data_IF_088725918279
#
_entry.id   IF_088725918279
#
_cell.length_a   1.000
_cell.length_b   1.000
_cell.length_c   1.000
_cell.angle_alpha   90.00
_cell.angle_beta   90.00
_cell.angle_gamma   90.00
#
_symmetry.space_group_name_H-M   'P 1'
#
loop_
_entity.id
_entity.type
_entity.pdbx_description
1 polymer ?
#
# COMPACT_ATOMS: atom_id res chain seq x y z
N UNK A 1 9.72 1.53 11.64
CA UNK A 1 9.76 2.47 10.48
C UNK A 1 10.88 3.37 10.45
N UNK A 2 11.43 4.46 10.91
CA UNK A 2 12.29 5.26 10.95
C UNK A 2 13.97 4.06 10.18
N UNK A 3 14.12 3.24 11.58
CA UNK A 3 15.20 2.35 11.23
C UNK A 3 14.86 1.35 10.17
N UNK A 4 14.36 1.24 9.74
CA UNK A 4 13.75 0.45 8.41
C UNK A 4 14.06 1.20 7.54
N UNK A 5 13.98 1.96 6.97
CA UNK A 5 14.26 3.09 6.29
C UNK A 5 15.42 3.38 5.81
N UNK A 6 16.33 3.67 6.76
CA UNK A 6 17.88 3.91 7.16
C UNK A 6 18.70 2.45 6.47
N UNK A 7 18.11 1.30 6.93
CA UNK A 7 18.80 0.21 6.68
C UNK A 7 18.58 -0.33 5.21
N UNK A 8 17.20 0.09 4.62
CA UNK A 8 16.64 -0.01 3.14
C UNK A 8 17.72 1.11 2.03
N UNK A 9 18.21 1.94 3.08
CA UNK A 9 18.90 3.20 1.96
C UNK A 9 20.73 2.70 2.21
N UNK A 10 21.11 2.05 3.16
CA UNK A 10 22.24 1.37 3.64
C UNK A 10 22.40 0.03 2.11
N UNK A 11 20.74 -1.02 2.08
CA UNK A 11 21.12 -1.80 1.67
C UNK A 11 21.02 -1.81 -0.25
N UNK A 12 20.35 -0.74 -0.25
CA UNK A 12 20.04 -0.37 -1.71
C UNK A 12 22.26 0.38 -2.14
N UNK A 13 22.15 1.20 -0.94
CA UNK A 13 23.45 1.61 -1.59
C UNK A 13 24.58 0.57 -1.61
N UNK A 14 24.28 -0.72 -0.61
CA UNK A 14 25.81 -1.68 -1.17
C UNK A 14 25.35 -2.37 -1.84
N UNK A 15 23.70 -2.94 -2.99
CA UNK A 15 23.53 -3.35 -4.12
C UNK A 15 24.35 -2.43 -5.12
N UNK A 16 24.17 -1.22 -5.07
CA UNK A 16 24.69 -0.67 -6.29
C UNK A 16 25.76 -0.01 -6.18
N UNK A 17 26.52 -0.22 -5.12
CA UNK A 17 27.84 -0.21 -5.01
C UNK A 17 28.88 -1.15 -6.18
N UNK A 18 27.99 -2.50 -5.41
CA UNK A 18 28.47 -4.06 -5.68
C UNK A 18 27.59 -5.10 -6.39
N UNK A 19 27.05 -4.50 -7.33
CA UNK A 19 25.56 -5.71 -7.61
C UNK A 19 26.00 -7.56 -7.70
N UNK A 20 25.18 -8.10 -7.52
CA UNK A 20 25.33 -9.10 -7.39
C UNK A 20 23.92 -9.52 -6.67
N UNK A 21 23.41 -11.32 -6.89
CA UNK A 21 22.08 -11.60 -6.21
C UNK A 21 22.25 -11.49 -4.85
N UNK A 22 22.99 -11.70 -3.98
CA UNK A 22 22.90 -11.62 -2.16
C UNK A 22 22.27 -10.38 -1.79
N UNK A 23 23.13 -9.38 -2.44
CA UNK A 23 22.99 -7.75 -2.28
C UNK A 23 21.49 -7.09 -2.87
N UNK A 24 20.94 -7.99 -3.72
CA UNK A 24 19.85 -7.46 -4.44
C UNK A 24 18.88 -8.81 -3.72
N UNK A 25 18.96 -9.34 -3.26
CA UNK A 25 18.13 -9.94 -2.29
C UNK A 25 18.08 -9.32 -1.00
N UNK A 26 18.95 -8.93 -0.24
CA UNK A 26 19.06 -8.25 0.86
C UNK A 26 18.02 -6.90 0.43
N UNK A 27 18.47 -6.14 -0.29
CA UNK A 27 17.68 -4.79 -0.39
C UNK A 27 16.01 -5.09 -0.90
N UNK A 28 15.77 -6.30 -1.46
CA UNK A 28 14.29 -6.33 -2.10
C UNK A 28 13.71 -6.77 -1.03
N UNK A 29 14.10 -7.96 0.21
CA UNK A 29 13.86 -8.10 1.06
C UNK A 29 13.18 -7.04 2.55
N UNK A 30 14.43 -6.01 2.59
CA UNK A 30 13.63 -5.12 3.23
C UNK A 30 12.94 -3.95 2.73
N UNK A 31 12.44 -4.05 1.18
CA UNK A 31 11.34 -3.64 0.94
C UNK A 31 9.69 -4.37 0.94
N UNK A 32 10.16 -5.39 1.14
CA UNK A 32 8.88 -6.10 1.31
C UNK A 32 8.55 -5.83 2.83
N UNK A 33 9.43 -5.82 3.80
CA UNK A 33 9.28 -5.30 5.42
C UNK A 33 9.09 -3.71 5.53
N UNK A 34 8.84 -2.96 4.55
CA UNK A 34 8.91 -1.76 4.75
C UNK A 34 7.39 -1.68 4.29
N UNK A 35 6.93 -2.36 3.03
CA UNK A 35 5.71 -2.21 2.75
C UNK A 35 4.81 -2.81 4.05
N UNK A 36 5.47 -4.03 4.60
CA UNK A 36 4.16 -5.02 5.70
C UNK A 36 4.27 -3.42 6.90
N UNK A 37 5.46 -3.33 7.39
CA UNK A 37 5.62 -1.77 8.18
C UNK A 37 4.41 -0.51 8.19
N UNK A 38 4.03 -0.35 6.67
CA UNK A 38 3.50 0.76 6.90
C UNK A 38 2.03 -0.02 6.20
N UNK A 39 1.68 -0.91 5.94
CA UNK A 39 0.39 -1.19 6.39
C UNK A 39 -0.09 -1.57 7.68
N UNK A 40 0.89 -2.15 8.58
CA UNK A 40 0.78 -2.34 9.78
C UNK A 40 0.88 -1.09 10.59
N UNK A 41 1.30 -0.12 10.30
CA UNK A 41 1.11 1.48 10.45
C UNK A 41 -0.46 1.40 10.32
N UNK A 42 -1.11 2.02 9.12
CA UNK A 42 -1.65 2.30 8.72
C UNK A 42 -3.45 1.29 9.59
N UNK A 43 -2.82 0.45 10.05
CA UNK A 43 -3.97 -0.71 10.63
C UNK A 43 -4.06 -0.71 12.22
N UNK A 44 -2.80 -0.43 12.88
CA UNK A 44 -3.02 -0.31 14.58
C UNK A 44 -3.44 0.91 15.21
N UNK A 45 -3.78 2.04 14.49
CA UNK A 45 -4.10 2.91 15.21
C UNK A 45 -5.58 2.66 15.40
N UNK A 46 -6.61 1.79 14.43
CA UNK A 46 -7.55 1.34 14.33
C UNK A 46 -8.10 0.40 14.64
N UNK A 47 -7.07 -0.76 14.52
CA UNK A 47 -7.42 -2.16 15.11
C UNK A 47 -6.62 -2.89 15.35
N UNK A 48 -6.15 -2.27 16.80
CA UNK A 48 -4.94 -3.03 17.79
C UNK A 48 -5.39 -4.48 17.94
N UNK A 49 -6.70 -4.79 18.45
CA UNK A 49 -6.88 -6.19 18.20
C UNK A 49 -6.86 -7.40 17.20
N UNK A 50 -6.81 -6.59 16.63
CA UNK A 50 -6.16 -7.36 15.34
C UNK A 50 -5.12 -7.29 14.75
N UNK A 51 -4.48 -6.35 15.00
CA UNK A 51 -2.59 -6.16 14.89
C UNK A 51 -2.03 -7.45 15.28
N UNK A 52 -1.39 -8.13 14.68
CA UNK A 52 -0.24 -8.89 14.92
C UNK A 52 0.39 -8.77 15.83
N UNK A 53 1.28 -9.93 16.75
CA UNK A 53 2.55 -9.37 17.76
C UNK A 53 3.58 -8.95 16.29
N UNK A 54 4.16 -8.88 16.82
CA UNK A 54 6.34 -8.83 16.43
C UNK A 54 6.36 -10.05 15.66
N UNK A 55 6.43 -10.78 16.82
CA UNK A 55 7.20 -12.32 16.38
C UNK A 55 6.03 -13.06 15.34
N UNK A 56 4.61 -13.21 15.30
CA UNK A 56 4.13 -13.16 14.07
C UNK A 56 4.45 -12.44 12.61
N UNK A 57 4.17 -11.17 12.83
CA UNK A 57 4.67 -10.14 11.70
C UNK A 57 5.84 -10.95 10.90
N UNK A 58 7.33 -11.05 11.78
CA UNK A 58 8.36 -11.26 11.61
C UNK A 58 8.64 -13.00 10.97
N UNK A 59 7.69 -13.59 11.41
CA UNK A 59 7.52 -14.76 11.08
C UNK A 59 6.58 -15.28 9.47
N UNK A 60 6.46 -14.19 9.22
CA UNK A 60 5.15 -14.10 8.08
C UNK A 60 5.99 -13.38 6.97
N UNK A 61 7.39 -12.60 7.65
CA UNK A 61 8.10 -11.59 6.14
C UNK A 61 9.25 -13.17 5.96
N UNK A 62 9.35 -13.74 7.06
CA UNK A 62 10.56 -14.79 6.94
C UNK A 62 10.00 -15.64 6.16
N UNK A 63 8.84 -15.87 6.04
CA UNK A 63 8.26 -17.11 5.28
C UNK A 63 7.85 -16.37 3.69
N UNK A 64 7.54 -14.76 3.49
CA UNK A 64 7.58 -13.99 2.25
C UNK A 64 8.87 -14.39 1.81
N UNK A 65 9.60 -14.05 2.63
CA UNK A 65 11.49 -13.78 1.88
C UNK A 65 11.88 -15.50 1.54
N UNK A 66 11.76 -16.59 2.21
CA UNK A 66 11.20 -18.15 1.52
C UNK A 66 10.54 -18.38 0.35
N UNK A 67 9.88 -17.29 0.30
CA UNK A 67 8.88 -17.31 -1.50
C UNK A 67 10.22 -17.09 -2.29
N UNK A 68 10.55 -15.71 -1.79
CA UNK A 68 11.09 -14.40 -2.89
C UNK A 68 11.77 -15.59 -3.51
N UNK A 69 13.25 -16.55 -2.44
CA UNK A 69 14.28 -17.02 -3.10
C UNK A 69 13.97 -18.13 -3.90
N UNK A 70 12.76 -19.10 -3.04
CA UNK A 70 12.57 -19.94 -4.07
C UNK A 70 11.82 -19.97 -5.40
N UNK A 71 10.97 -18.52 -5.20
CA UNK A 71 10.68 -18.46 -6.73
C UNK A 71 11.77 -18.15 -7.95
N UNK A 72 13.23 -17.43 -6.99
CA UNK A 72 14.17 -17.38 -8.07
C UNK A 72 15.10 -18.71 -8.27
N UNK A 73 15.03 -19.27 -7.27
CA UNK A 73 16.00 -20.92 -7.76
C UNK A 73 15.06 -21.75 -8.25
N UNK A 74 13.64 -22.03 -8.09
CA UNK A 74 13.34 -22.83 -9.39
C UNK A 74 13.17 -22.09 -10.53
N UNK A 75 13.42 -23.42 -11.25
CA UNK A 75 13.49 -23.21 -13.25
C UNK A 75 12.23 -22.30 -13.45
N UNK A 76 13.28 -20.79 -14.35
CA UNK A 76 12.71 -19.58 -14.80
C UNK A 76 11.46 -20.38 -15.23
N UNK A 77 10.41 -19.90 -14.69
CA UNK A 77 9.05 -19.95 -14.98
C UNK A 77 7.75 -21.44 -15.43
N UNK A 78 8.73 -22.23 -14.19
CA UNK A 78 7.98 -23.27 -13.72
C UNK A 78 6.66 -23.30 -13.40
N UNK A 79 5.49 -23.84 -14.45
CA UNK A 79 4.34 -23.29 -13.84
C UNK A 79 3.73 -24.08 -12.60
N UNK A 80 4.15 -25.06 -12.25
CA UNK A 80 3.68 -25.51 -10.87
C UNK A 80 3.89 -24.59 -9.83
N UNK A 81 5.08 -23.74 -9.74
CA UNK A 81 5.78 -22.71 -8.60
C UNK A 81 4.59 -21.74 -9.09
N UNK A 82 4.53 -21.27 -10.09
CA UNK A 82 3.24 -19.71 -10.41
C UNK A 82 2.03 -20.36 -9.95
N UNK A 83 1.50 -21.66 -10.41
CA UNK A 83 0.42 -22.09 -9.73
C UNK A 83 0.16 -21.70 -8.04
N UNK A 84 1.62 -22.55 -7.74
CA UNK A 84 1.20 -22.49 -5.97
C UNK A 84 0.77 -20.85 -5.44
N UNK A 85 2.12 -20.27 -6.10
CA UNK A 85 2.32 -18.91 -5.12
C UNK A 85 0.74 -18.22 -5.73
N UNK A 86 0.01 -18.16 -6.89
CA UNK A 86 -0.92 -17.31 -7.57
C UNK A 86 -1.99 -18.02 -6.39
N UNK A 87 -2.59 -19.42 -6.11
CA UNK A 87 -2.91 -19.70 -5.32
C UNK A 87 -2.92 -19.30 -3.89
N UNK A 88 -1.71 -19.40 -3.18
CA UNK A 88 -1.67 -18.57 -2.14
C UNK A 88 -1.63 -17.11 -1.90
N UNK A 89 -0.83 -16.25 -2.68
CA UNK A 89 -1.82 -15.21 -2.67
C UNK A 89 -3.29 -14.94 -2.97
N UNK A 90 -4.14 -15.51 -4.00
CA UNK A 90 -5.34 -15.52 -3.79
C UNK A 90 -5.76 -16.03 -2.21
N UNK A 91 -5.56 -16.96 -1.98
CA UNK A 91 -5.64 -17.41 -0.36
C UNK A 91 -5.46 -16.41 0.79
N UNK A 92 -4.76 -15.44 0.62
CA UNK A 92 -3.96 -14.87 1.45
C UNK A 92 -4.99 -12.84 1.15
N UNK A 93 -5.42 -12.88 0.30
CA UNK A 93 -6.30 -11.60 0.04
C UNK A 93 -7.52 -12.23 0.15
N UNK A 94 -8.15 -12.99 0.39
CA UNK A 94 -9.54 -13.58 0.50
C UNK A 94 -9.67 -13.51 2.02
N UNK A 95 -8.44 -13.60 3.15
CA UNK A 95 -8.19 -14.35 4.40
C UNK A 95 -8.02 -12.53 4.86
N UNK A 96 -7.39 -11.55 4.22
CA UNK A 96 -7.19 -10.62 4.55
C UNK A 96 -8.16 -9.87 4.30
N UNK A 97 -9.28 -9.83 2.87
CA UNK A 97 -10.41 -8.98 2.80
C UNK A 97 -11.80 -9.75 3.86
N UNK A 98 -11.50 -10.60 4.77
CA UNK A 98 -11.97 -11.07 5.40
C UNK A 98 -12.21 -9.96 6.93
N UNK A 99 -10.89 -10.53 7.30
CA UNK A 99 -10.46 -9.35 8.34
C UNK A 99 -10.65 -7.90 7.87
N UNK A 100 -10.65 -7.24 6.94
CA UNK A 100 -11.00 -6.42 6.90
C UNK A 100 -12.65 -5.90 6.90
N UNK A 101 -13.69 -7.00 6.90
CA UNK A 101 -14.65 -7.11 6.45
C UNK A 101 -15.50 -7.29 7.94
N UNK A 102 -15.22 -7.75 9.23
CA UNK A 102 -15.22 -8.72 9.94
C UNK A 102 -16.06 -7.80 10.85
N UNK A 103 -17.37 -7.96 10.88
CA UNK A 103 -18.53 -7.22 11.70
C UNK A 103 -19.74 -6.74 11.48
N UNK A 104 -20.40 -6.59 10.23
CA UNK A 104 -21.68 -6.57 9.99
C UNK A 104 -21.99 -6.43 8.37
N UNK A 105 -22.80 -7.40 8.47
CA UNK A 105 -23.29 -7.74 6.69
C UNK A 105 -23.98 -6.45 6.23
N UNK A 106 -23.24 -5.79 4.69
CA UNK A 106 -23.12 -5.05 4.52
C UNK A 106 -24.81 -5.03 4.16
N UNK A 107 -25.26 -3.77 4.59
CA UNK A 107 -26.76 -3.60 3.36
C UNK A 107 -26.22 -2.48 2.17
N UNK A 108 -26.82 -2.90 1.37
CA UNK A 108 -26.50 -2.35 0.04
C UNK A 108 -27.04 -0.99 -0.02
N UNK A 109 -26.24 0.28 0.37
CA UNK A 109 -26.92 1.31 -0.32
C UNK A 109 -26.55 1.29 -1.69
N UNK A 110 -27.80 1.32 -2.53
CA UNK A 110 -27.11 2.28 -4.19
C UNK A 110 -27.20 3.18 -4.50
N UNK A 111 -25.60 3.20 -5.15
CA UNK A 111 -24.84 3.81 -5.89
C UNK A 111 -24.74 5.12 -5.36
N UNK A 112 -23.95 5.39 -4.87
CA UNK A 112 -22.77 6.68 -4.76
C UNK A 112 -23.44 7.08 -3.36
N UNK A 113 -22.09 7.11 -2.23
CA UNK A 113 -21.91 8.10 -1.04
C UNK A 113 -22.23 9.23 -1.31
N UNK A 114 -22.94 10.04 -1.84
CA UNK A 114 -23.44 11.14 -2.55
C UNK A 114 -24.93 11.95 -1.57
N UNK A 115 -25.26 10.42 -1.61
CA UNK A 115 -26.89 10.63 -0.98
C UNK A 115 -26.71 10.69 0.16
N UNK A 116 -25.91 10.55 1.44
CA UNK A 116 -25.43 10.94 2.73
C UNK A 116 -25.48 12.30 3.11
N UNK A 117 -26.73 12.65 4.01
CA UNK A 117 -26.60 14.12 4.32
C UNK A 117 -25.43 14.68 5.40
N UNK A 118 -25.17 15.89 4.75
CA UNK A 118 -24.20 16.36 5.89
C UNK A 118 -24.56 16.25 7.44
N UNK A 119 -23.75 15.97 7.88
CA UNK A 119 -23.82 15.71 9.75
C UNK A 119 -24.38 16.56 10.61
N UNK A 120 -24.93 17.78 9.80
CA UNK A 120 -25.25 18.78 10.69
C UNK A 120 -26.93 18.64 10.40
N UNK A 121 -27.42 17.93 9.50
CA UNK A 121 -28.55 17.63 8.83
C UNK A 121 -29.59 16.32 9.54
N UNK A 122 -28.50 15.56 10.04
CA UNK A 122 -28.67 14.39 10.59
C UNK A 122 -28.22 14.43 11.92
N UNK A 123 -29.04 14.82 13.14
CA UNK A 123 -28.25 14.27 14.83
C UNK A 123 -28.63 12.74 14.98
N UNK A 124 -27.71 12.79 15.37
CA UNK A 124 -27.32 11.18 16.27
C UNK A 124 -29.40 10.95 17.16
N UNK A 125 -29.44 9.61 16.81
CA UNK A 125 -30.83 9.15 17.31
C UNK A 125 -30.96 9.46 18.88
N UNK A 126 -29.75 9.66 19.71
CA UNK A 126 -30.43 10.00 20.95
C UNK A 126 -30.40 11.47 21.26
N UNK A 127 -30.06 12.30 20.28
CA UNK A 127 -29.83 14.06 20.51
C UNK A 127 -31.55 14.42 20.01
N UNK A 128 -32.03 13.65 19.07
CA UNK A 128 -33.59 13.99 18.97
C UNK A 128 -34.74 14.32 19.53
N UNK A 129 -35.04 15.38 19.64
CA UNK A 129 -35.78 15.92 20.34
C UNK A 129 -37.73 15.22 20.03
N UNK A 130 -38.35 14.76 21.29
CA UNK A 130 -39.54 13.99 21.05
C UNK A 130 -40.34 14.89 20.05
N UNK A 131 -40.25 15.80 18.98
CA UNK A 131 -40.87 16.24 18.54
C UNK A 131 -40.65 16.39 16.91
N UNK A 132 -41.62 15.44 16.14
CA UNK A 132 -41.58 15.59 14.53
C UNK A 132 -40.55 16.42 13.87
N UNK A 133 -39.58 17.13 14.37
CA UNK A 133 -38.71 17.82 13.56
C UNK A 133 -37.06 17.14 13.30
N UNK A 134 -36.92 15.81 13.44
CA UNK A 134 -36.32 14.78 12.71
C UNK A 134 -36.25 14.00 11.21
N UNK A 135 -35.38 14.74 10.88
CA UNK A 135 -35.80 13.89 9.07
C UNK A 135 -36.46 12.30 9.08
N UNK A 136 -37.19 11.95 7.69
CA UNK A 136 -37.91 10.79 8.21
C UNK A 136 -36.53 9.44 8.19
N UNK A 137 -36.61 8.16 8.46
CA UNK A 137 -35.78 7.33 8.39
C UNK A 137 -34.79 7.67 6.72
N UNK A 138 -35.94 7.44 5.94
CA UNK A 138 -35.34 6.82 4.45
C UNK A 138 -34.61 8.21 4.04
N UNK A 139 -34.46 9.13 4.47
CA UNK A 139 -33.81 10.81 4.41
C UNK A 139 -32.30 10.66 4.94
N UNK A 140 -32.44 9.77 6.30
CA UNK A 140 -31.20 10.03 6.88
C UNK A 140 -31.09 8.23 7.56
N UNK A 141 -30.28 7.63 6.61
CA UNK A 141 -29.78 6.04 6.69
C UNK A 141 -28.91 5.70 7.83
N UNK A 142 -28.59 4.83 8.50
CA UNK A 142 -27.75 5.36 9.59
C UNK A 142 -26.15 4.98 8.97
N UNK A 143 -25.45 6.04 9.72
CA UNK A 143 -23.83 6.04 8.90
C UNK A 143 -23.51 4.52 8.79
N UNK A 144 -23.55 4.14 9.71
CA UNK A 144 -22.58 2.59 9.76
C UNK A 144 -23.32 1.92 8.61
N UNK A 145 -24.57 1.84 7.57
CA UNK A 145 -24.66 1.76 6.44
C UNK A 145 -24.24 2.28 5.14
N UNK A 146 -24.04 3.69 5.30
CA UNK A 146 -23.77 4.12 4.02
C UNK A 146 -21.95 3.69 4.26
N UNK A 147 -21.23 3.86 5.27
CA UNK A 147 -19.96 3.24 5.68
C UNK A 147 -19.64 1.81 5.45
N UNK A 148 -20.38 0.87 4.89
CA UNK A 148 -20.65 -0.33 5.28
C UNK A 148 -20.61 -1.19 3.30
N UNK A 149 -21.21 0.23 2.55
CA UNK A 149 -21.59 -0.15 0.90
C UNK A 149 -20.08 0.66 0.64
N UNK A 150 -19.59 1.60 1.00
CA UNK A 150 -18.45 2.15 0.40
C UNK A 150 -17.60 1.28 0.98
N UNK A 151 -17.22 0.55 1.79
CA UNK A 151 -16.19 -0.23 2.29
C UNK A 151 -16.27 -1.66 1.21
N UNK A 152 -17.58 -1.79 0.96
CA UNK A 152 -17.76 -3.07 0.38
C UNK A 152 -17.16 -2.98 -1.59
N UNK A 153 -17.45 -1.71 -1.87
CA UNK A 153 -17.13 -1.45 -3.17
C UNK A 153 -15.72 -1.02 -3.39
N UNK A 154 -15.32 -1.10 -2.16
CA UNK A 154 -13.23 -0.77 -2.05
C UNK A 154 -13.05 -1.87 -2.37
N UNK A 155 -13.99 -2.86 -1.49
CA UNK A 155 -13.14 -4.71 -1.06
C UNK A 155 -13.15 -4.75 -2.36
N UNK A 156 -14.16 -4.87 -3.44
CA UNK A 156 -14.36 -5.66 -4.34
C UNK A 156 -13.35 -4.85 -5.46
N UNK A 157 -13.24 -3.73 -6.05
CA UNK A 157 -11.74 -3.33 -6.06
C UNK A 157 -10.54 -3.57 -6.03
N UNK A 158 -10.43 -3.73 -4.31
CA UNK A 158 -9.03 -4.86 -4.06
C UNK A 158 -9.06 -5.82 -4.63
N UNK A 159 -9.79 -6.79 -4.45
CA UNK A 159 -9.96 -8.44 -4.67
C UNK A 159 -10.16 -8.12 -6.39
N UNK A 160 -10.87 -7.31 -7.14
CA UNK A 160 -10.23 -7.39 -8.68
C UNK A 160 -9.03 -6.59 -9.14
N UNK A 161 -8.34 -5.99 -8.40
CA UNK A 161 -7.10 -6.00 -9.26
C UNK A 161 -6.26 -7.14 -8.62
N UNK A 162 -6.34 -7.77 -6.95
CA UNK A 162 -5.46 -8.74 -7.06
C UNK A 162 -5.71 -9.84 -7.68
N UNK A 163 -6.58 -10.57 -8.35
CA UNK A 163 -6.96 -11.50 -8.77
C UNK A 163 -6.23 -11.12 -10.36
N UNK A 164 -6.40 -9.90 -11.31
CA UNK A 164 -5.68 -9.60 -11.97
C UNK A 164 -4.18 -9.75 -12.04
N UNK A 165 -3.49 -9.17 -10.87
CA UNK A 165 -1.84 -9.47 -10.54
C UNK A 165 -1.71 -11.09 -10.57
N UNK A 166 -2.72 -11.66 -9.79
CA UNK A 166 -2.65 -13.08 -9.74
C UNK A 166 -2.56 -13.54 -11.03
N UNK A 167 -3.43 -13.57 -12.33
CA UNK A 167 -3.74 -13.91 -13.62
C UNK A 167 -2.13 -13.25 -14.34
N UNK A 168 -1.52 -12.45 -14.32
CA UNK A 168 -1.01 -11.97 -14.96
C UNK A 168 0.56 -12.65 -14.29
N UNK A 169 0.43 -12.95 -13.24
CA UNK A 169 1.37 -13.76 -12.54
C UNK A 169 1.47 -15.33 -13.75
N UNK A 170 0.73 -15.92 -13.43
CA UNK A 170 0.37 -16.97 -13.93
C UNK A 170 0.59 -17.16 -15.39
N UNK A 171 -0.34 -15.85 -16.34
CA UNK A 171 0.31 -15.54 -18.22
C UNK A 171 1.58 -15.68 -18.41
N UNK A 172 2.04 -14.37 -17.82
CA UNK A 172 3.61 -13.67 -18.58
C UNK A 172 4.46 -14.69 -17.92
N UNK A 173 4.29 -15.27 -16.49
CA UNK A 173 5.76 -15.60 -16.00
C UNK A 173 6.84 -14.66 -15.85
N UNK A 174 6.87 -13.65 -14.98
CA UNK A 174 8.08 -12.44 -15.37
C UNK A 174 9.10 -13.46 -14.93
N UNK A 175 10.34 -13.41 -15.32
CA UNK A 175 11.65 -13.87 -15.12
C UNK A 175 12.13 -13.60 -13.43
N UNK A 176 11.49 -12.04 -13.72
CA UNK A 176 11.91 -11.10 -12.17
C UNK A 176 10.77 -11.70 -11.58
N UNK A 177 10.70 -12.79 -10.34
CA UNK A 177 9.99 -13.25 -9.57
C UNK A 177 9.56 -11.77 -8.50
N UNK A 178 10.59 -11.41 -8.03
CA UNK A 178 10.86 -10.54 -7.17
C UNK A 178 10.29 -9.07 -7.20
N UNK A 179 10.48 -8.52 -8.16
CA UNK A 179 9.70 -7.44 -8.78
C UNK A 179 7.75 -7.59 -9.05
N UNK A 180 7.78 -8.79 -9.14
CA UNK A 180 6.56 -9.40 -9.28
C UNK A 180 5.65 -9.76 -8.21
N UNK A 181 6.67 -9.71 -7.06
CA UNK A 181 6.02 -9.90 -5.48
C UNK A 181 6.13 -8.91 -5.10
N UNK A 182 7.18 -8.18 -5.19
CA UNK A 182 7.10 -6.54 -4.42
C UNK A 182 5.36 -5.45 -5.26
N UNK A 183 5.55 -5.35 -6.54
CA UNK A 183 4.27 -5.15 -7.38
C UNK A 183 2.87 -5.59 -6.34
N UNK A 184 2.93 -6.39 -5.76
CA UNK A 184 1.90 -7.08 -5.12
C UNK A 184 1.48 -6.36 -3.47
N UNK A 185 3.05 -6.11 -3.12
CA UNK A 185 2.99 -5.16 -2.19
C UNK A 185 2.73 -3.95 -2.28
N UNK A 186 3.23 -3.18 -2.83
CA UNK A 186 3.18 -2.20 -3.43
C UNK A 186 1.43 -1.38 -3.53
N UNK A 187 1.01 -2.34 -5.07
CA UNK A 187 -0.25 -1.69 -5.14
C UNK A 187 -0.97 -1.97 -4.34
N UNK A 188 -1.11 -3.00 -3.53
CA UNK A 188 -1.96 -3.21 -2.14
C UNK A 188 -1.92 -1.97 -1.19
N UNK A 189 -0.69 -1.59 -0.68
CA UNK A 189 -0.08 -0.22 -0.20
C UNK A 189 -0.77 0.49 -0.79
N UNK A 190 -0.57 0.83 -1.70
CA UNK A 190 -1.54 2.10 -2.59
C UNK A 190 -2.48 1.70 -2.40
N UNK A 191 -3.47 0.49 -2.61
CA UNK A 191 -4.83 1.03 -2.38
C UNK A 191 -5.34 0.90 -1.27
N UNK A 192 -4.75 0.09 -0.04
CA UNK A 192 -5.16 0.36 1.07
C UNK A 192 -4.70 2.07 1.76
N UNK A 193 -4.07 2.59 1.37
CA UNK A 193 -3.80 3.62 1.71
C UNK A 193 -4.59 4.80 1.33
N UNK A 194 -5.43 4.88 -0.19
CA UNK A 194 -6.07 5.29 -0.80
C UNK A 194 -7.43 5.29 0.03
N UNK A 195 -8.02 3.53 0.13
CA UNK A 195 -9.22 3.33 0.94
C UNK A 195 -9.06 4.02 2.32
N UNK A 196 -7.78 4.00 2.99
CA UNK A 196 -8.19 5.06 4.54
C UNK A 196 -8.09 6.13 4.13
N UNK A 197 -7.73 7.02 3.66
CA UNK A 197 -7.58 8.42 3.33
C UNK A 197 -9.08 9.02 2.64
N UNK A 198 -9.77 7.93 1.77
CA UNK A 198 -11.27 7.98 1.55
C UNK A 198 -12.03 7.84 2.48
N UNK A 199 -12.05 6.80 3.30
CA UNK A 199 -12.52 6.44 4.21
C UNK A 199 -12.72 7.45 5.56
N UNK A 200 -11.58 8.01 5.74
CA UNK A 200 -11.53 9.00 6.76
C UNK A 200 -12.04 10.14 6.09
N UNK A 201 -12.16 10.41 4.97
CA UNK A 201 -12.80 11.94 4.05
C UNK A 201 -14.41 11.68 4.49
N UNK A 202 -14.70 10.33 3.93
CA UNK A 202 -16.65 10.07 3.97
C UNK A 202 -17.00 10.25 6.08
N UNK A 203 -16.05 9.56 6.71
CA UNK A 203 -16.14 9.80 8.37
C UNK A 203 -15.73 11.41 9.11
N UNK A 204 -15.62 12.53 8.09
CA UNK A 204 -15.13 13.71 8.29
C UNK A 204 -14.22 13.95 9.06
N UNK A 205 -13.34 13.44 9.43
CA UNK A 205 -11.62 13.07 10.26
C UNK A 205 -11.53 14.62 9.31
N UNK A 206 -11.18 14.53 7.75
CA UNK A 206 -10.48 15.38 7.24
C UNK A 206 -8.47 15.19 7.72
N UNK A 207 -8.62 15.78 6.78
CA UNK A 207 -6.43 15.76 6.52
C UNK A 207 -5.86 16.68 7.60
N UNK A 208 -4.75 16.89 8.09
CA UNK A 208 -4.16 17.75 9.02
C UNK A 208 -2.91 18.59 7.40
N UNK A 209 -2.85 20.00 7.29
CA UNK A 209 -2.49 20.64 6.58
C UNK A 209 -0.93 20.17 6.42
N UNK A 210 0.33 19.39 7.28
CA UNK A 210 1.02 18.73 7.43
C UNK A 210 1.05 17.53 6.30
N UNK A 211 0.01 17.01 6.92
CA UNK A 211 -0.32 15.76 6.08
C UNK A 211 -0.45 15.79 4.31
N UNK A 212 -1.28 16.47 4.45
CA UNK A 212 -1.57 17.43 2.86
C UNK A 212 -0.44 18.01 2.20
N UNK A 213 0.34 18.60 2.51
CA UNK A 213 1.88 19.09 2.39
C UNK A 213 2.79 18.10 2.08
N UNK A 214 2.82 16.93 2.63
CA UNK A 214 3.57 15.97 2.68
C UNK A 214 2.83 15.11 1.62
N UNK A 215 1.68 14.85 1.41
CA UNK A 215 0.85 14.21 0.36
C UNK A 215 1.66 14.53 -0.99
N UNK A 216 1.23 15.91 -1.13
CA UNK A 216 1.50 16.94 -2.36
C UNK A 216 3.23 16.87 -2.91
N UNK A 217 3.90 16.84 -1.89
CA UNK A 217 5.48 16.82 -2.40
C UNK A 217 5.78 15.55 -2.79
N UNK A 218 5.12 14.72 -2.28
CA UNK A 218 5.49 13.21 -2.32
C UNK A 218 4.88 13.28 -4.03
N UNK A 219 3.75 12.96 -4.14
CA UNK A 219 2.74 12.92 -5.29
C UNK A 219 3.89 13.54 -6.03
N UNK A 220 4.42 15.00 -6.26
CA UNK A 220 5.76 15.47 -7.53
C UNK A 220 6.29 14.63 -7.62
N UNK A 221 7.05 14.49 -6.51
CA UNK A 221 8.56 13.66 -6.43
C UNK A 221 8.35 12.16 -7.12
N UNK A 222 7.47 11.41 -6.78
CA UNK A 222 7.06 10.18 -7.72
C UNK A 222 6.57 10.19 -8.71
N UNK A 223 5.54 11.54 -9.19
CA UNK A 223 5.72 11.92 -10.61
C UNK A 223 6.86 11.70 -11.59
N UNK A 224 8.18 13.07 -11.23
CA UNK A 224 9.83 13.27 -12.25
C UNK A 224 9.96 11.79 -11.62
N UNK A 225 10.25 11.16 -10.52
CA UNK A 225 10.88 9.90 -10.40
C UNK A 225 10.21 8.24 -11.63
N UNK A 226 8.87 8.63 -11.83
CA UNK A 226 8.50 7.49 -12.83
C UNK A 226 8.59 8.12 -14.13
N UNK A 227 8.73 9.21 -14.00
CA UNK A 227 9.36 9.84 -15.98
C UNK A 227 10.27 9.33 -15.91
N UNK A 228 11.73 9.27 -15.31
CA UNK A 228 12.76 9.12 -15.25
C UNK A 228 12.94 7.31 -15.52
N UNK A 229 12.31 6.44 -14.59
CA UNK A 229 12.23 5.49 -14.61
C UNK A 229 12.11 4.49 -15.52
N UNK A 230 10.86 5.20 -16.81
CA UNK A 230 10.24 4.74 -17.96
C UNK A 230 10.86 5.53 -19.14
N UNK A 231 12.48 5.72 -18.70
CA UNK A 231 13.59 6.36 -20.08
C UNK A 231 14.72 5.37 -20.00
N UNK A 232 14.73 4.06 -19.40
CA UNK A 232 16.22 3.50 -19.42
C UNK A 232 15.79 2.02 -18.95
N UNK A 233 16.80 1.40 -19.51
CA UNK A 233 16.49 -0.28 -19.02
C UNK A 233 17.20 -0.80 -17.96
N UNK A 234 16.38 -0.74 -16.85
CA UNK A 234 16.99 -1.52 -15.82
C UNK A 234 17.14 -2.70 -15.78
N UNK A 235 18.39 -3.76 -16.57
CA UNK A 235 18.75 -5.15 -16.59
C UNK A 235 19.76 -5.83 -15.15
N UNK A 236 19.15 -6.15 -14.05
CA UNK A 236 20.20 -6.89 -13.18
C UNK A 236 20.70 -8.39 -13.27
N UNK A 237 19.82 -9.25 -14.29
CA UNK A 237 20.22 -10.54 -14.63
C UNK A 237 21.73 -10.20 -15.40
N UNK A 238 21.69 -9.02 -16.05
CA UNK A 238 23.20 -9.03 -17.14
C UNK A 238 24.61 -8.76 -15.95
N UNK A 239 25.39 -9.04 -16.66
CA UNK A 239 27.11 -8.06 -15.68
C UNK A 239 26.85 -7.33 -15.39
N UNK A 240 27.60 -6.57 -14.71
CA UNK A 240 28.20 -5.53 -14.66
C UNK A 240 28.85 -4.97 -16.07
N UNK A 241 29.62 -5.60 -16.55
CA UNK A 241 30.65 -5.03 -18.01
C UNK A 241 29.22 -4.91 -18.95
N UNK A 242 28.12 -5.62 -19.07
CA UNK A 242 27.26 -5.85 -20.20
C UNK A 242 26.17 -5.22 -20.17
N UNK A 243 26.19 -4.44 -18.82
CA UNK A 243 25.57 -3.14 -18.59
C UNK A 243 25.56 -2.28 -18.53
N UNK A 244 27.21 -1.99 -18.49
CA UNK A 244 27.73 -0.91 -18.94
C UNK A 244 28.07 -0.36 -20.42
N UNK A 245 27.80 -1.70 -21.35
CA UNK A 245 27.37 -1.51 -22.74
C UNK A 245 26.15 -0.67 -23.48
N UNK A 246 25.41 -0.83 -22.47
CA UNK A 246 24.05 0.15 -22.23
C UNK A 246 23.69 1.56 -22.07
N UNK A 247 25.14 1.64 -21.25
CA UNK A 247 24.88 3.54 -20.94
C UNK A 247 24.77 4.24 -22.05
N UNK A 248 23.86 5.40 -21.29
CA UNK A 248 23.86 6.18 -22.40
C UNK A 248 24.58 7.95 -21.65
N UNK A 249 24.50 8.92 -22.58
CA UNK A 249 25.00 9.91 -21.97
C UNK A 249 24.36 10.21 -20.79
N UNK A 250 25.07 11.14 -19.99
CA UNK A 250 24.46 11.61 -18.21
C UNK A 250 24.46 12.82 -18.56
N UNK A 251 23.19 13.04 -17.89
CA UNK A 251 22.02 14.29 -17.80
C UNK A 251 22.19 15.30 -17.23
N UNK A 252 22.53 15.19 -16.04
CA UNK A 252 22.76 15.70 -15.11
C UNK A 252 24.64 16.14 -14.49
N UNK A 253 25.29 17.07 -14.68
CA UNK A 253 26.64 17.66 -14.85
C UNK A 253 27.49 17.02 -14.86
N UNK A 254 27.19 16.19 -16.31
CA UNK A 254 27.72 15.13 -17.35
C UNK A 254 28.66 14.28 -16.31
N UNK A 255 27.29 13.98 -14.91
CA UNK A 255 28.11 12.86 -14.03
C UNK A 255 26.84 11.83 -13.88
N UNK A 256 25.44 12.36 -13.98
CA UNK A 256 24.74 11.61 -13.30
C UNK A 256 23.49 11.38 -14.27
N UNK A 257 23.65 9.63 -15.00
CA UNK A 257 22.44 9.65 -16.05
C UNK A 257 20.79 9.75 -15.72
N UNK A 258 19.99 9.10 -16.33
CA UNK A 258 18.64 9.11 -15.92
C UNK A 258 18.01 8.13 -14.90
N UNK A 259 18.91 7.05 -14.46
CA UNK A 259 18.78 5.83 -13.38
C UNK A 259 18.87 6.54 -11.99
N UNK A 260 20.35 6.98 -12.25
CA UNK A 260 20.24 7.82 -11.00
C UNK A 260 19.87 9.22 -10.18
N UNK A 261 19.64 9.89 -11.42
CA UNK A 261 18.22 10.85 -10.71
C UNK A 261 16.85 10.33 -10.40
N UNK A 262 16.84 9.07 -10.84
CA UNK A 262 15.47 8.35 -10.89
C UNK A 262 15.26 7.85 -9.19
N UNK A 263 16.39 7.06 -9.21
CA UNK A 263 16.71 6.69 -7.38
C UNK A 263 16.80 8.20 -6.59
N UNK A 264 17.36 8.99 -6.68
CA UNK A 264 17.73 10.43 -6.14
C UNK A 264 15.76 10.76 -5.80
N UNK A 265 15.68 10.81 -6.91
CA UNK A 265 13.86 11.30 -7.11
C UNK A 265 13.37 10.28 -6.06
N UNK A 266 12.84 9.16 -6.24
CA UNK A 266 12.48 7.83 -5.50
C UNK A 266 12.56 8.02 -4.31
N UNK A 267 14.13 8.23 -3.81
CA UNK A 267 14.57 8.65 -2.48
C UNK A 267 13.67 9.52 -1.75
N UNK A 268 13.64 10.54 -1.98
CA UNK A 268 13.05 11.82 -1.68
C UNK A 268 11.44 11.70 -1.38
N UNK A 269 10.64 11.20 -2.60
CA UNK A 269 9.28 10.65 -2.47
C UNK A 269 9.03 9.67 -2.17
N UNK A 270 10.17 8.23 -1.56
CA UNK A 270 9.79 7.40 -0.81
C UNK A 270 9.75 8.16 0.81
N UNK A 271 10.78 8.88 1.06
CA UNK A 271 10.92 9.91 2.52
C UNK A 271 9.29 11.01 2.95
N UNK A 272 9.06 11.58 1.73
CA UNK A 272 7.92 12.11 1.95
C UNK A 272 6.62 11.08 2.19
N UNK A 273 6.70 9.99 1.46
CA UNK A 273 5.44 8.71 1.75
C UNK A 273 5.26 8.39 3.23
N UNK A 274 6.45 8.29 3.76
CA UNK A 274 6.97 7.69 4.86
C UNK A 274 6.47 9.19 5.87
N UNK A 275 6.89 10.05 6.23
CA UNK A 275 6.30 11.16 6.84
C UNK A 275 4.65 11.74 6.76
N UNK A 276 3.93 11.38 5.52
CA UNK A 276 2.93 11.31 5.19
C UNK A 276 2.29 10.19 6.12
N UNK A 277 2.46 8.52 6.14
CA UNK A 277 2.09 7.60 6.72
C UNK A 277 2.38 8.14 8.35
N UNK A 278 3.36 8.76 8.71
CA UNK A 278 3.50 8.78 10.35
C UNK A 278 2.42 10.08 10.52
N UNK A 279 2.03 10.88 10.10
CA UNK A 279 1.19 12.46 10.55
C UNK A 279 -0.39 12.31 9.53
N UNK A 280 -1.12 11.26 9.04
CA UNK A 280 -1.88 10.68 8.67
C UNK A 280 -3.10 11.12 9.84
N UNK A 281 -2.88 10.60 10.99
CA UNK A 281 -3.74 10.74 12.01
C UNK A 281 -3.40 11.42 13.26
N UNK A 282 -2.96 12.90 13.03
CA UNK A 282 -2.32 13.64 14.32
C UNK A 282 -3.01 14.42 14.49
N UNK A 283 -4.54 14.50 13.52
CA UNK A 283 -6.15 14.91 13.68
C UNK A 283 -6.82 14.25 15.30
N UNK A 284 -6.49 12.60 15.58
CA UNK A 284 -7.33 11.82 16.28
C UNK A 284 -6.66 11.67 17.40
N UNK A 285 -4.94 11.84 17.43
CA UNK A 285 -4.27 11.76 18.11
C UNK A 285 -5.10 12.11 20.03
N UNK A 286 -5.83 13.00 20.32
CA UNK A 286 -6.45 13.42 21.42
C UNK A 286 -7.67 12.92 21.26
N UNK A 287 -8.01 11.81 20.47
CA UNK A 287 -9.48 11.13 20.53
C UNK A 287 -9.73 10.24 21.01
N UNK A 288 -10.45 10.00 21.93
CA UNK A 288 -10.33 8.95 22.96
C UNK A 288 -10.78 7.78 21.96
N UNK A 289 -10.18 6.92 22.09
CA UNK A 289 -10.15 5.48 21.49
C UNK A 289 -11.46 4.61 21.21
N UNK A 290 -12.50 4.96 22.01
CA UNK A 290 -14.01 4.28 21.77
C UNK A 290 -15.01 5.26 20.80
N UNK A 291 -14.51 6.34 20.65
CA UNK A 291 -14.93 7.38 19.72
C UNK A 291 -14.00 7.44 18.41
N UNK A 292 -13.05 6.70 17.98
CA UNK A 292 -12.55 6.62 16.77
C UNK A 292 -13.44 5.56 15.79
N UNK A 293 -13.69 6.22 14.81
CA UNK A 293 -14.39 5.16 13.82
C UNK A 293 -13.68 3.89 13.39
N UNK A 294 -13.92 2.84 13.57
CA UNK A 294 -13.22 1.75 12.82
C UNK A 294 -13.63 1.70 11.20
N UNK A 295 -13.06 1.08 10.44
CA UNK A 295 -12.92 1.42 9.17
C UNK A 295 -12.64 0.16 8.33
#
# INVERSE_FOLDING_TARGET
MGSGLMIEGLLSACYHICPNYNNFQFDTSFMFMLAGLSVMNLYQKRHQNLTPRSRTFCAFIAFIVVISVSGVVVEDGSPVFWTFFSLFHLVVVVVLSRLLFTGKTPKVCPLLCNRCPPSDRCPPSDRCPPSDRCPPSDRCPPRDSCLDACRLVLLVLVNLVNVSLAVYGLVQRPADFDSHLLAIFIVNLILYLGFYIFMKMVSGEGLTYLTVFYSVLTAVFWGFSLYFFNRDLTNWEVSAAESREKNRECVLWSYFDHHDVWHFLSSVALFGSFLMLLTIDDNIDSVPRSKIPTF
#
